data_IF_568063273197
#
_entry.id   IF_568063273197
#
_cell.length_a   1.000
_cell.length_b   1.000
_cell.length_c   1.000
_cell.angle_alpha   90.00
_cell.angle_beta   90.00
_cell.angle_gamma   90.00
#
_symmetry.space_group_name_H-M   'P 1'
#
loop_
_entity.id
_entity.type
_entity.pdbx_description
1 polymer ?
#
# COMPACT_ATOMS: atom_id res chain seq x y z
N UNK A 1 11.63 16.93 4.85
CA UNK A 1 11.80 15.79 4.50
C UNK A 1 12.21 15.76 2.58
N UNK A 2 13.62 14.43 2.80
CA UNK A 2 13.60 14.43 1.23
C UNK A 2 12.29 13.94 0.46
N UNK A 3 12.28 14.72 -0.91
CA UNK A 3 11.54 14.85 -2.03
C UNK A 3 11.22 12.77 -2.08
N UNK A 4 12.52 12.22 -2.24
CA UNK A 4 11.96 10.27 -2.65
C UNK A 4 11.56 10.11 -1.08
N UNK A 5 11.28 10.33 0.19
CA UNK A 5 10.74 9.88 1.14
C UNK A 5 9.14 10.32 0.46
N UNK A 6 8.83 11.38 0.42
CA UNK A 6 7.20 11.59 0.10
C UNK A 6 6.73 11.22 -0.75
N UNK A 7 7.03 11.00 -2.05
CA UNK A 7 7.25 9.98 -3.20
C UNK A 7 6.91 8.66 -2.79
N UNK A 8 8.13 7.74 -1.80
CA UNK A 8 7.53 6.60 -1.36
C UNK A 8 6.53 6.29 -1.01
N UNK A 9 5.87 6.93 0.23
CA UNK A 9 5.19 6.84 0.88
C UNK A 9 3.96 7.53 -0.03
N UNK A 10 3.57 8.84 -0.69
CA UNK A 10 2.36 8.30 -1.43
C UNK A 10 2.35 7.43 -3.14
N UNK A 11 3.24 6.36 -2.83
CA UNK A 11 3.41 5.25 -4.32
C UNK A 11 2.93 4.48 -3.55
N UNK A 12 3.32 4.40 -2.16
CA UNK A 12 2.44 3.01 -1.45
C UNK A 12 1.11 3.46 -0.55
N UNK A 13 0.59 4.62 -0.71
CA UNK A 13 -0.52 4.57 -0.47
C UNK A 13 -1.36 4.45 -1.53
N UNK A 14 -0.85 4.91 -2.70
CA UNK A 14 -1.56 4.60 -4.21
C UNK A 14 -1.66 3.36 -4.34
N UNK A 15 -0.44 2.45 -4.34
CA UNK A 15 -1.06 0.65 -4.29
C UNK A 15 -1.97 0.24 -3.63
N UNK A 16 -1.70 0.75 -2.06
CA UNK A 16 -2.81 0.40 -0.82
C UNK A 16 -4.41 0.63 -1.23
N UNK A 17 -4.72 1.67 -1.98
CA UNK A 17 -5.85 1.80 -2.41
C UNK A 17 -6.07 1.05 -3.62
N UNK A 18 -5.66 -0.04 -4.14
CA UNK A 18 -5.98 -0.84 -5.55
C UNK A 18 -6.50 -1.97 -5.00
N UNK A 19 -7.35 -2.84 -5.69
CA UNK A 19 -8.08 -4.26 -5.31
C UNK A 19 -7.14 -5.16 -5.32
N UNK A 20 -6.07 -5.28 -6.16
CA UNK A 20 -4.67 -5.96 -6.77
C UNK A 20 -3.30 -4.94 -6.46
N UNK A 21 -2.66 -4.75 -5.21
CA UNK A 21 -1.31 -3.59 -5.10
C UNK A 21 -0.48 -4.23 -5.94
N UNK A 22 -0.43 -3.98 -7.23
CA UNK A 22 0.50 -4.35 -7.70
C UNK A 22 0.43 -3.35 -9.04
N UNK A 23 2.10 -3.34 -9.78
CA UNK A 23 2.14 -2.11 -10.59
C UNK A 23 3.27 -3.20 -11.61
N UNK A 24 3.20 -2.36 -12.92
CA UNK A 24 4.20 -2.96 -13.61
C UNK A 24 5.99 -2.74 -13.45
N UNK A 25 6.51 -2.86 -13.91
CA UNK A 25 8.22 -2.56 -13.58
C UNK A 25 8.53 -1.68 -14.28
N UNK A 26 7.90 -1.57 -15.47
CA UNK A 26 8.02 -0.32 -16.83
C UNK A 26 7.27 0.55 -16.00
N UNK A 27 6.28 0.55 -15.31
CA UNK A 27 5.81 2.06 -14.62
C UNK A 27 6.44 2.33 -13.93
N UNK A 28 6.97 1.34 -12.83
CA UNK A 28 7.36 1.54 -11.14
C UNK A 28 8.82 2.25 -11.10
N UNK A 29 9.50 1.63 -12.19
CA UNK A 29 11.16 1.92 -12.31
C UNK A 29 10.92 3.31 -13.45
N UNK A 30 10.11 3.67 -13.73
CA UNK A 30 10.38 5.11 -15.01
C UNK A 30 10.45 6.10 -14.69
N UNK A 31 11.22 7.08 -15.37
CA UNK A 31 11.85 8.11 -13.82
C UNK A 31 11.07 9.68 -14.38
N UNK A 32 10.59 9.39 -15.11
CA UNK A 32 9.27 10.25 -15.05
C UNK A 32 8.53 10.37 -14.23
N UNK A 33 7.97 8.91 -13.87
CA UNK A 33 6.37 8.34 -12.77
C UNK A 33 6.98 8.17 -11.24
N UNK A 34 7.62 7.29 -11.53
CA UNK A 34 7.78 6.17 -9.88
C UNK A 34 9.30 6.42 -9.36
N UNK A 35 10.23 6.42 -10.52
CA UNK A 35 11.57 5.35 -10.02
C UNK A 35 12.14 5.43 -8.75
N UNK A 36 11.89 7.03 -8.31
CA UNK A 36 12.68 7.38 -6.69
C UNK A 36 12.44 6.35 -5.32
N UNK A 37 10.69 6.78 -5.81
CA UNK A 37 9.88 6.16 -4.93
C UNK A 37 9.65 4.33 -4.68
N UNK A 38 9.70 4.05 -6.27
CA UNK A 38 9.93 2.66 -6.24
C UNK A 38 10.87 1.74 -5.95
N UNK A 39 12.10 2.58 -6.21
CA UNK A 39 13.81 2.25 -5.90
C UNK A 39 13.44 1.83 -4.45
N UNK A 40 13.09 3.09 -3.73
CA UNK A 40 12.83 3.14 -2.49
C UNK A 40 12.05 1.84 -1.57
N UNK A 41 10.64 1.80 -2.02
CA UNK A 41 10.02 0.10 -1.61
C UNK A 41 10.31 -0.57 -2.05
N UNK A 42 11.01 -0.85 -3.37
CA UNK A 42 11.93 -2.16 -3.27
C UNK A 42 13.28 -2.43 -2.02
N UNK A 43 14.41 -1.63 -2.42
CA UNK A 43 14.85 -1.30 -0.81
C UNK A 43 14.90 -2.03 0.52
N UNK A 44 13.49 -1.13 0.70
CA UNK A 44 12.71 -1.57 1.80
C UNK A 44 12.50 -2.59 1.98
N UNK A 45 12.59 -3.36 0.80
CA UNK A 45 11.41 -4.96 0.49
C UNK A 45 10.25 -4.78 0.88
N UNK A 46 9.00 -3.66 0.88
CA UNK A 46 7.99 -3.30 0.51
C UNK A 46 6.34 -3.79 -0.38
N UNK A 47 7.79 -4.07 -1.62
CA UNK A 47 7.34 -4.68 -2.71
C UNK A 47 8.22 -5.90 -3.10
N UNK A 48 7.40 -7.08 -3.33
CA UNK A 48 7.36 -8.29 -4.21
C UNK A 48 7.48 -8.55 -5.15
N UNK A 49 8.06 -9.50 -6.36
CA UNK A 49 7.70 -10.14 -7.09
C UNK A 49 6.34 -10.09 -7.64
N UNK A 50 5.54 -9.68 -8.00
CA UNK A 50 4.32 -9.77 -8.75
C UNK A 50 4.26 -11.27 -9.64
N UNK A 51 2.98 -11.65 -10.40
CA UNK A 51 2.60 -12.68 -11.21
C UNK A 51 3.51 -11.69 -12.78
N UNK A 52 3.92 -12.39 -13.72
CA UNK A 52 4.68 -11.94 -14.83
C UNK A 52 3.29 -11.91 -15.65
N UNK A 53 3.64 -10.82 -16.35
CA UNK A 53 2.33 -10.49 -17.39
C UNK A 53 2.39 -11.49 -18.55
N UNK A 54 1.12 -11.93 -19.15
CA UNK A 54 0.92 -12.35 -20.22
C UNK A 54 0.81 -11.84 -21.67
N UNK A 55 0.33 -10.16 -21.07
CA UNK A 55 -0.33 -9.33 -22.22
C UNK A 55 0.37 -8.07 -21.91
N UNK A 56 0.97 -6.64 -22.40
CA UNK A 56 1.45 -6.06 -21.90
C UNK A 56 1.46 -5.10 -23.47
N UNK A 57 1.36 -3.64 -23.12
CA UNK A 57 1.12 -2.57 -23.76
C UNK A 57 2.37 -2.46 -25.15
N UNK A 58 1.36 -2.72 -26.27
CA UNK A 58 2.68 -2.61 -27.48
C UNK A 58 3.41 -1.50 -27.49
N UNK A 59 4.66 -1.27 -27.65
CA UNK A 59 5.51 -0.34 -27.57
C UNK A 59 5.29 0.47 -28.98
N UNK A 60 4.78 -0.66 -29.90
CA UNK A 60 4.50 0.59 -31.21
C UNK A 60 3.10 1.26 -31.45
N UNK A 61 2.25 0.63 -31.03
CA UNK A 61 0.68 1.21 -31.74
C UNK A 61 0.15 1.55 -30.26
N UNK A 62 0.57 1.85 -28.63
CA UNK A 62 0.37 1.49 -27.47
C UNK A 62 -0.50 0.76 -27.39
N UNK A 63 -1.48 0.43 -27.60
CA UNK A 63 -2.67 -0.66 -27.40
C UNK A 63 -1.94 -1.89 -26.18
N UNK A 64 -3.08 -2.00 -25.16
CA UNK A 64 -2.73 -3.38 -24.09
C UNK A 64 -3.32 -4.68 -24.57
N UNK A 65 -2.69 -5.04 -26.03
CA UNK A 65 -2.89 -5.74 -26.06
C UNK A 65 -1.78 -7.14 -27.18
N UNK A 66 -0.36 -6.34 -26.66
CA UNK A 66 0.60 -7.44 -26.91
C UNK A 66 0.48 -8.73 -26.02
N UNK A 67 0.34 -9.90 -27.08
CA UNK A 67 0.30 -11.33 -25.88
C UNK A 67 2.44 -11.58 -26.08
N UNK A 68 2.69 -12.20 -24.96
CA UNK A 68 3.87 -12.98 -24.88
C UNK A 68 3.56 -13.92 -25.67
N UNK A 69 4.65 -14.08 -26.97
CA UNK A 69 5.16 -15.67 -27.26
C UNK A 69 6.11 -16.38 -26.53
N UNK A 70 7.23 -16.04 -26.62
CA UNK A 70 8.18 -16.96 -25.47
C UNK A 70 9.43 -15.79 -25.65
N UNK A 71 9.92 -16.74 -24.72
CA UNK A 71 11.16 -15.89 -24.38
C UNK A 71 12.17 -16.16 -24.97
N UNK A 72 13.20 -15.23 -25.64
CA UNK A 72 14.17 -15.21 -26.54
C UNK A 72 15.52 -15.52 -25.89
N UNK A 73 15.79 -14.59 -24.54
CA UNK A 73 17.08 -14.68 -23.94
C UNK A 73 16.76 -14.27 -22.51
N UNK A 74 17.81 -14.22 -21.80
CA UNK A 74 17.39 -13.84 -20.07
C UNK A 74 17.60 -12.30 -19.86
N UNK A 75 17.14 -11.29 -21.50
CA UNK A 75 16.83 -10.01 -21.37
C UNK A 75 15.95 -9.43 -21.96
N UNK A 76 15.38 -10.97 -22.99
CA UNK A 76 14.42 -10.26 -24.28
C UNK A 76 13.35 -11.67 -24.58
N UNK A 77 12.46 -10.71 -24.80
CA UNK A 77 10.91 -11.86 -25.11
C UNK A 77 10.19 -11.28 -26.20
N UNK A 78 9.80 -12.10 -27.17
CA UNK A 78 8.73 -11.85 -28.49
C UNK A 78 7.70 -11.82 -28.12
N UNK A 79 6.88 -10.79 -28.56
CA UNK A 79 5.66 -9.99 -28.51
C UNK A 79 4.68 -10.50 -29.78
N UNK A 80 3.33 -10.40 -29.89
CA UNK A 80 2.83 -10.44 -30.80
C UNK A 80 1.56 -9.49 -30.57
N UNK A 81 1.61 -8.40 -31.52
CA UNK A 81 0.52 -7.61 -31.42
C UNK A 81 -0.32 -7.68 -32.59
N UNK A 82 -1.54 -7.62 -32.88
CA UNK A 82 -2.50 -7.69 -34.04
C UNK A 82 -2.18 -7.11 -35.01
N UNK A 83 -1.89 -6.23 -34.47
CA UNK A 83 -1.84 -4.57 -35.98
C UNK A 83 -0.57 -4.44 -35.85
N UNK A 84 0.77 -4.81 -35.25
CA UNK A 84 2.05 -4.68 -35.41
C UNK A 84 2.78 -5.74 -35.98
N UNK A 85 2.07 -6.95 -35.43
CA UNK A 85 2.80 -8.25 -35.65
C UNK A 85 3.68 -8.42 -34.69
N UNK A 86 4.81 -9.16 -34.77
CA UNK A 86 6.20 -9.55 -34.35
C UNK A 86 6.64 -8.63 -33.53
N UNK A 87 7.13 -8.30 -32.34
CA UNK A 87 8.31 -7.28 -31.77
C UNK A 87 8.94 -7.94 -30.74
N UNK A 88 10.14 -7.35 -30.80
CA UNK A 88 11.04 -7.92 -29.81
C UNK A 88 10.90 -6.67 -28.69
N UNK A 89 10.74 -7.00 -27.13
CA UNK A 89 10.60 -6.49 -26.17
C UNK A 89 11.63 -6.42 -24.58
N UNK A 90 12.30 -5.84 -24.08
CA UNK A 90 12.62 -6.27 -22.89
C UNK A 90 11.74 -6.92 -21.74
N UNK A 91 12.51 -7.84 -21.07
CA UNK A 91 11.37 -8.70 -20.14
C UNK A 91 10.86 -8.22 -19.10
N UNK A 92 11.53 -6.72 -18.60
CA UNK A 92 11.22 -5.84 -17.77
C UNK A 92 9.69 -5.37 -17.51
N UNK A 93 9.32 -5.48 -19.27
CA UNK A 93 7.46 -5.27 -19.38
C UNK A 93 6.84 -6.16 -18.80
N UNK A 94 7.13 -7.25 -18.38
CA UNK A 94 6.80 -8.92 -18.47
C UNK A 94 6.48 -8.43 -16.65
N UNK A 95 7.86 -7.72 -15.98
CA UNK A 95 7.38 -7.73 -14.63
C UNK A 95 6.49 -6.70 -14.02
N UNK A 96 6.18 -7.77 -12.73
CA UNK A 96 5.05 -6.68 -12.30
C UNK A 96 6.10 -6.67 -10.68
N UNK A 97 5.08 -5.97 -9.58
CA UNK A 97 5.57 -5.71 -8.39
C UNK A 97 4.54 -5.77 -7.34
N UNK A 98 4.07 -6.81 -6.36
CA UNK A 98 3.01 -6.59 -5.63
C UNK A 98 3.39 -6.21 -4.31
N UNK A 99 2.68 -5.07 -3.33
CA UNK A 99 3.05 -4.91 -2.18
C UNK A 99 2.48 -5.83 -1.00
N UNK A 100 3.83 -6.17 -0.39
CA UNK A 100 3.69 -7.27 0.86
C UNK A 100 2.93 -6.06 1.89
N UNK A 101 1.71 -6.69 1.95
CA UNK A 101 0.92 -5.63 2.79
C UNK A 101 0.97 -6.71 4.19
N UNK A 102 1.47 -7.56 4.26
CA UNK A 102 1.61 -8.30 5.63
C UNK A 102 3.09 -8.17 6.40
N UNK A 103 3.79 -7.21 5.53
CA UNK A 103 4.98 -6.46 6.19
C UNK A 103 4.60 -4.71 6.07
N UNK A 104 4.06 -4.32 5.45
CA UNK A 104 3.45 -3.17 6.04
C UNK A 104 2.83 -3.41 7.48
N UNK A 105 2.07 -4.03 7.31
CA UNK A 105 1.20 -4.15 8.93
C UNK A 105 2.15 -4.21 9.73
N UNK A 106 3.07 -5.34 9.53
CA UNK A 106 4.18 -5.88 10.69
C UNK A 106 4.80 -4.65 10.99
N UNK A 107 5.44 -3.52 10.32
CA UNK A 107 6.59 -2.26 10.35
C UNK A 107 5.57 -1.24 11.00
N UNK A 108 4.01 -1.27 10.50
CA UNK A 108 3.57 -0.46 11.25
C UNK A 108 2.87 -0.48 13.02
N UNK A 109 3.05 -1.48 12.97
CA UNK A 109 3.03 -2.30 14.63
C UNK A 109 4.39 -1.56 15.18
N UNK A 110 5.60 -2.27 14.21
CA UNK A 110 6.76 -2.27 15.16
C UNK A 110 7.21 -0.96 14.82
N UNK A 111 6.75 -0.05 14.27
CA UNK A 111 6.36 1.93 13.92
C UNK A 111 6.15 2.27 15.32
N UNK A 112 5.26 1.87 15.92
CA UNK A 112 4.27 2.13 17.30
C UNK A 112 4.76 1.36 18.21
N UNK A 113 5.27 0.67 18.55
CA UNK A 113 5.90 -0.50 19.64
C UNK A 113 4.87 -1.17 19.90
N UNK A 114 4.09 -1.72 19.06
CA UNK A 114 3.27 -2.34 19.60
C UNK A 114 3.48 -4.15 19.79
N UNK A 115 3.00 -4.71 20.78
CA UNK A 115 3.23 -5.87 20.30
C UNK A 115 2.85 -7.13 18.96
N UNK A 116 3.63 -7.62 18.92
CA UNK A 116 3.06 -8.39 17.24
C UNK A 116 3.01 -9.31 17.42
N UNK A 117 2.08 -9.69 18.52
CA UNK A 117 1.44 -10.83 18.80
C UNK A 117 -0.14 -10.44 18.97
N UNK A 118 -0.27 -9.02 19.14
CA UNK A 118 -1.61 -8.86 19.51
C UNK A 118 -2.66 -7.94 18.11
N UNK A 119 -1.59 -8.19 16.77
CA UNK A 119 -2.36 -7.80 15.39
C UNK A 119 -3.49 -9.03 14.93
N UNK A 120 -4.16 -8.80 14.64
CA UNK A 120 -6.00 -9.04 13.93
C UNK A 120 -6.31 -9.14 12.50
N UNK A 121 -5.76 -9.81 11.82
CA UNK A 121 -6.58 -9.17 10.48
C UNK A 121 -8.17 -9.14 10.33
N UNK A 122 -8.80 -8.16 9.96
CA UNK A 122 -10.14 -7.90 10.14
C UNK A 122 -10.80 -8.15 8.58
N UNK A 123 -11.60 -9.12 8.48
CA UNK A 123 -11.95 -9.57 6.95
C UNK A 123 -10.60 -9.61 5.71
N UNK A 124 -11.03 -9.63 4.53
CA UNK A 124 -9.83 -10.29 3.42
C UNK A 124 -8.89 -8.98 3.54
N UNK A 125 -7.87 -8.74 4.06
CA UNK A 125 -6.54 -8.08 3.61
C UNK A 125 -7.00 -6.80 3.64
N UNK A 126 -7.65 -6.02 3.93
CA UNK A 126 -8.52 -5.00 3.95
C UNK A 126 -8.29 -3.76 5.36
N UNK A 127 -8.26 -4.65 6.31
CA UNK A 127 -8.20 -3.76 7.39
C UNK A 127 -7.54 -4.75 8.99
N UNK A 128 -6.76 -4.11 9.85
CA UNK A 128 -5.73 -4.87 10.81
C UNK A 128 -5.88 -4.05 12.07
N UNK A 129 -6.17 -4.76 13.35
CA UNK A 129 -5.80 -4.30 14.40
C UNK A 129 -4.63 -4.81 15.04
N UNK A 130 -3.88 -3.29 14.96
CA UNK A 130 -2.48 -3.29 15.30
C UNK A 130 -1.69 -3.56 16.38
N UNK A 131 -2.54 -3.51 17.53
CA UNK A 131 -2.25 -3.81 19.16
C UNK A 131 -2.78 -2.34 19.77
N UNK A 132 -2.77 -2.89 20.82
CA UNK A 132 -3.06 -1.65 22.46
C UNK A 132 -1.45 -1.06 22.98
N UNK A 133 -1.99 0.70 22.96
CA UNK A 133 -0.68 0.91 23.52
C UNK A 133 -1.11 1.45 24.50
N UNK A 134 -0.82 1.07 26.00
CA UNK A 134 -0.76 1.90 27.41
C UNK A 134 -0.51 3.30 27.46
N UNK A 135 -1.13 4.49 27.25
CA UNK A 135 -1.10 6.07 27.32
C UNK A 135 -0.07 5.46 29.32
N UNK A 136 0.64 6.38 29.39
CA UNK A 136 1.17 7.06 31.37
C UNK A 136 -0.17 7.20 32.14
N UNK A 137 -1.34 7.96 31.19
CA UNK A 137 -2.11 8.36 31.89
C UNK A 137 -4.05 7.83 31.95
N UNK A 138 -3.80 6.57 31.38
CA UNK A 138 -4.62 5.59 32.36
C UNK A 138 -5.31 5.03 30.94
N UNK A 139 -5.59 5.68 30.03
CA UNK A 139 -6.67 5.17 28.74
C UNK A 139 -5.73 4.25 27.44
N UNK A 140 -6.14 3.27 27.66
CA UNK A 140 -5.16 2.53 26.50
C UNK A 140 -5.41 2.85 24.99
N UNK A 141 -5.01 2.78 24.41
CA UNK A 141 -5.32 3.37 22.61
C UNK A 141 -5.27 2.44 22.24
N UNK A 142 -6.15 1.76 20.91
CA UNK A 142 -6.35 0.48 20.23
C UNK A 142 -5.74 0.72 18.61
N UNK A 143 -5.12 0.46 18.73
CA UNK A 143 -4.69 0.79 16.94
C UNK A 143 -4.74 0.19 15.78
N UNK A 144 -5.36 0.52 14.95
CA UNK A 144 -6.11 0.01 13.34
C UNK A 144 -5.48 0.45 12.42
N UNK A 145 -4.91 -0.47 11.57
CA UNK A 145 -4.88 -0.10 10.14
C UNK A 145 -6.03 -0.23 9.15
N UNK A 146 -6.43 0.80 8.36
CA UNK A 146 -7.07 0.01 7.23
C UNK A 146 -6.92 0.93 5.76
N UNK A 147 -6.78 0.35 4.65
CA UNK A 147 -6.56 0.59 3.30
C UNK A 147 -8.27 0.53 2.85
N UNK A 148 -8.06 1.47 1.61
CA UNK A 148 -9.44 1.43 0.66
C UNK A 148 -10.88 1.98 1.23
N UNK A 149 -10.40 2.36 2.88
CA UNK A 149 -11.57 3.07 3.61
C UNK A 149 -12.74 4.26 3.17
N UNK A 150 -12.47 4.70 1.94
CA UNK A 150 -13.36 5.02 1.02
C UNK A 150 -14.73 4.56 0.56
N UNK A 151 -14.18 3.31 0.73
CA UNK A 151 -15.54 1.92 0.25
C UNK A 151 -16.24 2.07 1.57
N UNK A 152 -17.79 2.30 1.35
CA UNK A 152 -18.73 2.45 3.07
C UNK A 152 -18.62 0.82 3.75
N UNK A 153 -18.62 -0.56 2.49
CA UNK A 153 -18.48 -1.63 2.98
C UNK A 153 -17.49 -2.01 3.92
N UNK A 154 -16.23 -1.39 3.68
CA UNK A 154 -14.65 -1.42 4.07
C UNK A 154 -14.53 -1.06 5.31
N UNK A 155 -15.27 0.68 5.32
CA UNK A 155 -15.04 1.73 7.03
C UNK A 155 -15.94 0.69 7.61
N UNK A 156 -17.31 0.25 7.48
CA UNK A 156 -18.15 -0.67 7.75
C UNK A 156 -17.65 -2.36 8.71
N UNK A 157 -17.02 -2.70 7.82
CA UNK A 157 -16.50 -3.64 8.21
C UNK A 157 -15.03 -3.47 9.75
N UNK A 158 -14.26 -2.53 9.95
CA UNK A 158 -13.89 -2.28 10.42
C UNK A 158 -14.64 -1.40 11.72
N UNK A 159 -15.54 -0.61 11.64
CA UNK A 159 -16.54 0.15 12.66
C UNK A 159 -16.92 -1.00 13.60
N UNK A 160 -17.35 -2.05 13.02
CA UNK A 160 -17.87 -3.73 13.77
C UNK A 160 -16.54 -4.21 13.70
N UNK A 161 -15.75 -4.31 13.81
CA UNK A 161 -14.63 -4.37 14.69
C UNK A 161 -14.85 -3.91 15.42
N UNK A 162 -14.37 -2.63 15.57
CA UNK A 162 -13.74 -1.49 16.66
C UNK A 162 -14.85 -1.68 17.67
N UNK A 163 -16.59 -1.63 17.06
CA UNK A 163 -17.43 -1.58 18.79
C UNK A 163 -17.27 -3.56 19.16
N UNK A 164 -16.78 -4.49 18.35
CA UNK A 164 -16.16 -5.77 19.24
C UNK A 164 -15.49 -5.76 19.71
N UNK A 165 -14.47 -5.09 19.63
CA UNK A 165 -13.12 -4.94 20.69
C UNK A 165 -13.60 -3.61 21.93
N UNK A 166 -14.85 -3.11 21.79
CA UNK A 166 -15.55 -2.51 22.91
C UNK A 166 -14.17 -1.23 22.92
N UNK A 167 -13.61 -0.54 21.79
CA UNK A 167 -12.63 0.13 21.21
C UNK A 167 -13.16 1.74 21.46
N UNK A 168 -14.16 2.09 21.11
CA UNK A 168 -14.88 2.99 19.82
C UNK A 168 -14.40 4.31 20.56
N UNK A 169 -14.34 4.50 21.77
CA UNK A 169 -13.58 5.89 22.44
C UNK A 169 -12.26 6.16 22.23
N UNK A 170 -11.25 5.20 22.39
CA UNK A 170 -10.02 5.06 22.35
C UNK A 170 -9.40 4.44 20.96
N UNK A 171 -10.18 4.49 19.77
CA UNK A 171 -9.68 3.87 18.52
C UNK A 171 -9.06 4.51 17.80
N UNK A 172 -7.84 4.75 17.41
CA UNK A 172 -7.07 5.68 16.52
C UNK A 172 -6.73 4.56 15.35
N UNK A 173 -6.89 5.37 13.99
CA UNK A 173 -6.76 4.16 12.91
C UNK A 173 -6.20 4.75 11.85
N UNK A 174 -5.02 4.16 11.63
CA UNK A 174 -4.16 4.76 10.37
C UNK A 174 -4.78 4.41 9.05
N UNK A 175 -4.91 4.99 7.64
CA UNK A 175 -5.47 4.55 6.76
C UNK A 175 -4.21 4.93 5.55
N UNK A 176 -4.14 4.62 4.62
CA UNK A 176 -3.95 4.46 3.08
C UNK A 176 -4.94 5.97 2.16
N UNK A 177 -6.35 5.53 2.65
CA UNK A 177 -7.24 6.65 2.08
C UNK A 177 -6.69 7.96 2.37
N UNK A 178 -7.12 8.67 1.42
CA UNK A 178 -6.77 10.51 1.52
C UNK A 178 -7.81 10.92 2.62
N UNK A 179 -7.88 12.02 3.18
CA UNK A 179 -8.68 12.50 4.10
C UNK A 179 -8.78 13.69 3.42
N UNK A 180 -9.87 14.45 3.86
CA UNK A 180 -11.14 13.67 4.67
C UNK A 180 -12.04 12.46 3.92
N UNK A 181 -12.46 11.69 4.67
CA UNK A 181 -13.56 10.38 3.98
C UNK A 181 -14.73 11.55 3.86
N UNK A 182 -15.63 10.78 2.83
CA UNK A 182 -17.00 11.41 2.50
C UNK A 182 -17.99 11.06 3.86
N UNK A 183 -19.12 12.08 4.24
CA UNK A 183 -19.28 12.79 4.95
C UNK A 183 -20.19 11.31 6.07
N UNK A 184 -20.71 10.65 5.01
CA UNK A 184 -21.75 9.59 5.21
C UNK A 184 -21.14 8.22 5.15
N UNK A 185 -19.64 7.80 5.66
CA UNK A 185 -18.44 7.05 6.02
C UNK A 185 -19.01 6.64 6.99
N UNK A 186 -19.17 5.21 7.32
CA UNK A 186 -18.98 4.92 8.30
C UNK A 186 -18.52 5.28 9.73
N UNK A 187 -17.15 5.79 9.07
CA UNK A 187 -15.61 5.70 10.23
C UNK A 187 -16.22 7.28 10.71
N UNK A 188 -17.27 8.06 10.50
CA UNK A 188 -17.70 9.48 10.60
C UNK A 188 -17.53 9.53 12.05
N UNK A 189 -16.39 10.79 12.82
CA UNK A 189 -16.20 10.83 14.21
C UNK A 189 -15.33 10.14 14.85
N UNK A 190 -15.08 8.78 14.29
CA UNK A 190 -13.46 8.43 14.41
C UNK A 190 -12.30 9.14 14.25
N UNK A 191 -11.39 8.99 15.07
CA UNK A 191 -9.89 9.71 14.79
C UNK A 191 -9.24 8.65 13.52
N UNK A 192 -8.92 9.54 12.26
CA UNK A 192 -8.82 8.93 11.16
C UNK A 192 -7.31 9.72 11.13
N UNK A 193 -5.97 9.03 10.86
CA UNK A 193 -4.52 9.39 10.39
C UNK A 193 -4.81 8.83 9.27
N UNK A 194 -4.09 9.87 8.27
CA UNK A 194 -3.54 9.47 6.79
C UNK A 194 -2.21 8.83 6.66
N UNK A 195 -1.56 8.19 6.58
CA UNK A 195 -0.65 7.67 6.58
C UNK A 195 0.74 8.10 6.19
N UNK A 196 0.32 8.85 5.16
CA UNK A 196 1.43 9.19 4.43
C UNK A 196 1.86 10.67 5.16
N UNK A 197 0.78 11.14 6.12
CA UNK A 197 0.70 12.33 6.57
C UNK A 197 1.52 12.90 8.07
N UNK A 198 1.21 11.22 8.51
CA UNK A 198 1.92 11.26 9.87
C UNK A 198 2.69 9.88 10.24
N UNK A 199 4.11 9.66 9.12
CA UNK A 199 4.73 8.28 8.48
C UNK A 199 5.53 8.30 7.61
N UNK A 200 6.83 8.28 7.63
CA UNK A 200 8.07 7.74 6.63
C UNK A 200 8.62 7.05 6.87
N UNK A 201 8.81 6.57 5.81
CA UNK A 201 9.50 5.07 5.98
C UNK A 201 11.52 5.12 6.06
N UNK A 202 11.94 4.28 6.69
CA UNK A 202 13.66 4.04 6.71
C UNK A 202 13.96 3.24 7.58
N UNK A 203 14.76 2.59 7.24
CA UNK A 203 15.36 1.57 7.72
C UNK A 203 14.40 0.62 7.88
N UNK A 204 13.91 0.22 7.44
CA UNK A 204 12.81 -0.77 7.26
C UNK A 204 11.69 -0.79 7.94
N UNK A 205 11.32 0.25 8.68
CA UNK A 205 10.88 0.83 9.76
C UNK A 205 9.67 1.97 9.41
N UNK A 206 8.53 1.83 9.91
CA UNK A 206 7.54 3.47 9.53
C UNK A 206 8.09 4.33 11.21
N UNK A 207 8.64 5.39 11.12
CA UNK A 207 8.79 6.58 11.63
C UNK A 207 7.62 7.62 11.96
N UNK A 208 6.93 7.41 12.57
CA UNK A 208 5.96 8.53 12.78
C UNK A 208 6.34 9.48 13.42
N UNK A 209 5.92 10.56 13.01
CA UNK A 209 5.72 11.93 13.52
C UNK A 209 4.99 12.18 15.07
N UNK A 210 5.63 12.60 16.20
CA UNK A 210 5.01 12.58 17.64
C UNK A 210 3.94 13.53 17.37
N UNK A 211 4.43 14.84 17.09
CA UNK A 211 3.42 15.86 16.83
C UNK A 211 2.19 15.92 15.84
N UNK A 212 1.92 14.28 15.17
CA UNK A 212 0.79 14.17 14.11
C UNK A 212 0.13 12.99 14.75
N UNK A 213 0.89 12.12 15.73
CA UNK A 213 -0.27 11.15 16.38
C UNK A 213 -0.92 11.50 17.49
N UNK A 214 -1.29 12.62 18.04
CA UNK A 214 -1.73 13.12 18.85
C UNK A 214 -2.83 14.39 18.00
N UNK A 215 -4.00 13.99 17.71
CA UNK A 215 -4.83 15.13 17.23
C UNK A 215 -5.33 15.75 18.91
N UNK A 216 -5.05 16.97 18.97
CA UNK A 216 -5.14 17.35 20.32
C UNK A 216 -6.95 18.00 20.19
#
# INVERSE_FOLDING_TARGET
MSARLIESMGLLCQLLEQDSPEIAASTLLNPDAYAKGGEALLHERLLSAGMARRYVTCPECLVEAARVVKHIDDSSALLFCDDCGELQSPLTVLRTYTVNVARVVERLATGLVLPLASRKAIGPNLSWRLGIQERRRGVATTWYFGRRLSHAAHAKALVDQIKQDKSARSAKILTSSTLPLCAASPLAGYELLELQSVARLSQSRFHFFDNRLDSS
#
